data_IF_672185805793
#
_entry.id   IF_672185805793
#
_cell.length_a   1.000
_cell.length_b   1.000
_cell.length_c   1.000
_cell.angle_alpha   90.00
_cell.angle_beta   90.00
_cell.angle_gamma   90.00
#
_symmetry.space_group_name_H-M   'P 1'
#
loop_
_entity.id
_entity.type
_entity.pdbx_description
1 polymer ?
#
# COMPACT_ATOMS: atom_id res chain seq x y z
N UNK A 1 14.74 -61.56 -9.92
CA UNK A 1 15.20 -60.69 -8.33
C UNK A 1 14.72 -59.04 -8.56
N UNK A 2 13.23 -58.78 -8.50
CA UNK A 2 13.28 -57.71 -8.87
C UNK A 2 13.76 -56.57 -7.69
N UNK A 3 14.64 -55.46 -8.29
CA UNK A 3 15.13 -54.29 -7.22
C UNK A 3 14.18 -53.27 -7.60
N UNK A 4 13.15 -53.21 -6.77
CA UNK A 4 12.17 -51.71 -6.72
C UNK A 4 12.54 -51.01 -6.37
N UNK A 5 13.47 -49.87 -7.47
CA UNK A 5 13.57 -48.71 -6.82
C UNK A 5 12.73 -47.34 -6.64
N UNK A 6 12.15 -47.46 -5.20
CA UNK A 6 11.20 -45.97 -4.72
C UNK A 6 11.82 -44.68 -5.30
N UNK A 7 11.01 -43.91 -5.64
CA UNK A 7 11.56 -43.07 -6.05
C UNK A 7 11.89 -41.97 -4.92
N UNK A 8 12.98 -41.44 -4.57
CA UNK A 8 13.03 -40.76 -3.65
C UNK A 8 12.25 -39.22 -3.79
N UNK A 9 11.46 -39.14 -2.93
CA UNK A 9 10.38 -38.01 -2.55
C UNK A 9 11.76 -37.36 -2.25
N UNK A 10 11.65 -36.16 -3.60
CA UNK A 10 12.33 -34.84 -3.29
C UNK A 10 11.87 -34.06 -1.84
N UNK A 11 12.54 -33.08 -1.14
CA UNK A 11 11.81 -32.10 -0.18
C UNK A 11 11.19 -31.18 -0.64
N UNK A 12 9.62 -31.35 -0.69
CA UNK A 12 8.94 -29.75 -0.86
C UNK A 12 9.15 -29.31 -0.32
N UNK A 13 10.42 -28.18 -0.74
CA UNK A 13 10.46 -26.73 -0.61
C UNK A 13 9.35 -25.90 -0.20
N UNK A 14 8.70 -26.23 0.72
CA UNK A 14 7.50 -25.28 1.18
C UNK A 14 8.55 -23.90 0.62
N UNK A 15 7.52 -23.32 -0.54
CA UNK A 15 8.10 -22.01 -0.62
C UNK A 15 7.30 -21.62 0.21
N UNK A 16 7.46 -20.27 1.12
CA UNK A 16 6.84 -19.54 2.04
C UNK A 16 5.87 -19.00 0.92
N UNK A 17 4.91 -19.41 1.55
CA UNK A 17 3.39 -18.57 1.00
C UNK A 17 3.89 -17.09 1.09
N UNK A 18 4.50 -16.32 0.14
CA UNK A 18 4.47 -14.71 0.53
C UNK A 18 3.36 -14.63 1.05
N UNK A 19 3.22 -14.28 1.92
CA UNK A 19 1.70 -13.29 2.41
C UNK A 19 1.59 -12.67 1.90
N UNK A 20 1.40 -12.03 1.00
CA UNK A 20 0.81 -10.50 0.07
C UNK A 20 -0.06 -10.30 0.76
N UNK A 21 0.42 -8.60 1.58
CA UNK A 21 -0.58 -7.94 2.41
C UNK A 21 -1.39 -7.34 1.31
N UNK A 22 -2.84 -7.60 1.56
CA UNK A 22 -3.82 -6.92 0.62
C UNK A 22 -4.36 -5.79 0.80
N UNK A 23 -3.91 -4.52 0.53
CA UNK A 23 -4.00 -3.52 0.98
C UNK A 23 -5.72 -2.81 0.19
N UNK A 24 -6.23 -2.37 0.99
CA UNK A 24 -7.67 -2.09 0.51
C UNK A 24 -7.63 -0.83 -0.88
N UNK A 25 -7.61 -0.80 -1.61
CA UNK A 25 -7.94 0.04 -2.76
C UNK A 25 -8.33 1.22 -2.29
N UNK A 26 -7.33 2.67 -2.66
CA UNK A 26 -7.56 3.93 -1.99
C UNK A 26 -8.40 4.86 -2.13
N UNK A 27 -9.05 5.20 -0.92
CA UNK A 27 -10.56 5.85 -1.09
C UNK A 27 -10.47 7.16 -0.81
N UNK A 28 -10.30 8.17 -1.82
CA UNK A 28 -10.47 9.33 -1.61
C UNK A 28 -11.09 10.48 -1.04
N UNK A 29 -12.66 9.80 -1.15
CA UNK A 29 -13.62 10.34 0.18
C UNK A 29 -13.47 10.38 1.23
N UNK A 30 -13.05 9.37 1.93
CA UNK A 30 -12.44 9.47 2.97
C UNK A 30 -10.92 9.02 3.56
N UNK A 31 -10.06 9.89 3.02
CA UNK A 31 -8.41 9.11 3.12
C UNK A 31 -7.77 9.42 4.73
N UNK A 32 -8.81 9.90 5.40
CA UNK A 32 -8.42 9.88 7.07
C UNK A 32 -8.41 8.65 7.40
N UNK A 33 -9.85 8.02 7.20
CA UNK A 33 -10.41 6.14 7.52
C UNK A 33 -9.45 5.08 6.84
N UNK A 34 -9.45 5.96 5.33
CA UNK A 34 -8.56 4.36 4.74
C UNK A 34 -6.79 4.57 5.49
N UNK A 35 -6.50 5.93 5.94
CA UNK A 35 -4.93 5.52 6.29
C UNK A 35 -4.85 4.69 7.41
N UNK A 36 -5.83 4.91 8.64
CA UNK A 36 -6.52 4.40 9.67
C UNK A 36 -6.49 3.01 9.88
N UNK A 37 -7.23 2.54 8.77
CA UNK A 37 -7.27 1.09 7.99
C UNK A 37 -6.46 0.16 7.54
N UNK A 38 -5.58 1.09 6.45
CA UNK A 38 -4.47 0.36 6.46
C UNK A 38 -3.19 0.60 7.25
N UNK A 39 -2.98 1.53 8.35
CA UNK A 39 -1.79 1.37 9.30
C UNK A 39 -2.50 0.10 9.97
N UNK A 40 -3.15 0.02 10.26
CA UNK A 40 -3.72 -1.11 11.23
C UNK A 40 -3.45 -2.46 10.53
N UNK A 41 -3.35 -2.39 9.64
CA UNK A 41 -2.64 -3.73 8.76
C UNK A 41 -1.28 -3.63 8.64
N UNK A 42 -0.74 -2.58 8.29
CA UNK A 42 0.71 -2.28 8.81
C UNK A 42 0.97 -3.04 10.00
N UNK A 43 0.78 -2.42 10.99
CA UNK A 43 0.91 -2.44 12.54
C UNK A 43 0.78 -3.99 13.16
N UNK A 44 -0.14 -4.76 12.04
CA UNK A 44 -0.41 -6.39 12.78
C UNK A 44 0.24 -7.55 12.07
N UNK A 45 1.20 -6.62 10.44
CA UNK A 45 1.77 -7.47 10.16
C UNK A 45 3.59 -7.02 10.41
N UNK A 46 3.33 -5.98 11.25
CA UNK A 46 4.99 -5.52 11.92
C UNK A 46 5.62 -4.74 11.12
N UNK A 47 5.17 -4.41 9.81
CA UNK A 47 5.58 -3.32 9.06
C UNK A 47 5.63 -2.11 9.26
N UNK A 48 7.06 -1.49 9.51
CA UNK A 48 7.51 -0.58 10.21
C UNK A 48 8.52 0.39 9.46
N UNK A 49 9.01 0.12 8.39
CA UNK A 49 10.06 0.64 7.59
C UNK A 49 8.91 1.24 6.53
N UNK A 50 9.36 2.89 6.80
CA UNK A 50 8.60 4.14 5.89
C UNK A 50 8.89 3.55 4.52
N UNK A 51 9.61 3.44 3.47
CA UNK A 51 9.82 2.53 2.34
C UNK A 51 8.90 2.05 1.98
N UNK A 52 9.12 0.66 2.86
CA UNK A 52 8.24 -1.13 2.89
C UNK A 52 6.18 -0.56 2.37
N UNK A 53 5.74 0.45 3.76
CA UNK A 53 4.79 1.18 3.81
C UNK A 53 4.46 2.36 2.73
N UNK A 54 5.16 2.82 2.09
CA UNK A 54 5.24 3.52 1.18
C UNK A 54 5.08 2.94 -0.27
N UNK A 55 5.84 1.85 -0.43
CA UNK A 55 5.42 1.04 -1.46
C UNK A 55 4.03 0.52 -1.86
N UNK A 56 4.11 -0.14 -0.52
CA UNK A 56 2.46 -0.53 -0.17
C UNK A 56 1.09 0.14 -0.24
N UNK A 57 1.45 1.49 0.14
CA UNK A 57 0.39 2.18 -0.33
C UNK A 57 0.76 3.23 -1.93
N UNK A 58 1.92 3.44 -2.18
CA UNK A 58 1.55 3.50 -3.73
C UNK A 58 0.93 2.44 -4.85
N UNK A 59 1.31 1.37 -4.39
CA UNK A 59 0.77 0.10 -5.13
C UNK A 59 -1.15 0.31 -4.86
N UNK A 60 -1.54 1.02 -3.76
CA UNK A 60 -2.36 1.03 -3.73
C UNK A 60 -3.72 2.07 -3.90
N UNK A 61 -2.73 3.01 -4.99
CA UNK A 61 -3.36 4.37 -5.35
C UNK A 61 -3.92 4.37 -7.13
N UNK A 62 -5.12 4.55 -6.91
CA UNK A 62 -5.78 4.26 -8.43
C UNK A 62 -5.06 5.21 -9.51
N UNK A 63 -5.03 4.74 -11.07
CA UNK A 63 -4.17 5.82 -11.66
C UNK A 63 -4.20 7.52 -11.49
N UNK A 64 -5.73 7.79 -11.06
CA UNK A 64 -5.49 8.95 -11.58
C UNK A 64 -5.00 10.00 -10.01
N UNK A 65 -5.02 9.08 -8.74
CA UNK A 65 -4.64 9.63 -7.52
C UNK A 65 -3.28 9.60 -7.96
N UNK A 66 -2.70 8.14 -8.32
CA UNK A 66 -1.10 8.54 -8.48
C UNK A 66 -0.73 9.28 -9.50
N UNK A 67 -1.51 9.63 -10.57
CA UNK A 67 -0.80 11.42 -11.44
C UNK A 67 -1.17 12.13 -10.73
N UNK A 68 -2.17 12.73 -9.54
CA UNK A 68 -2.22 13.83 -9.20
C UNK A 68 -1.38 14.12 -7.86
N UNK A 69 -0.32 12.91 -7.52
CA UNK A 69 0.78 13.18 -6.67
C UNK A 69 1.90 12.31 -7.27
N UNK A 70 1.97 12.78 -8.16
CA UNK A 70 3.19 12.61 -9.49
C UNK A 70 4.36 12.96 -9.08
N UNK A 71 4.15 14.32 -8.62
CA UNK A 71 5.23 14.76 -7.68
C UNK A 71 6.13 14.91 -6.89
N UNK A 72 5.37 14.09 -5.91
CA UNK A 72 5.64 13.13 -4.54
C UNK A 72 5.91 11.83 -4.96
N UNK A 73 5.94 10.91 -5.85
CA UNK A 73 5.87 9.70 -6.10
C UNK A 73 7.47 9.89 -7.42
N UNK A 74 7.63 11.13 -7.71
CA UNK A 74 9.13 11.18 -8.87
C UNK A 74 10.00 11.07 -8.25
N UNK A 75 9.61 12.06 -7.03
CA UNK A 75 10.48 12.61 -6.05
C UNK A 75 10.52 12.47 -4.52
N UNK A 76 10.54 11.40 -4.11
CA UNK A 76 9.96 11.20 -2.51
C UNK A 76 11.21 11.78 -1.68
N UNK A 77 11.05 12.81 -0.44
CA UNK A 77 11.49 12.69 0.36
C UNK A 77 12.57 11.45 0.77
N UNK A 78 13.84 11.90 1.43
CA UNK A 78 14.73 10.86 1.76
C UNK A 78 14.20 10.38 3.60
N UNK A 79 13.80 11.09 4.31
CA UNK A 79 13.56 10.25 5.64
C UNK A 79 12.18 9.87 6.17
N UNK A 80 11.47 10.49 5.66
CA UNK A 80 9.71 9.98 5.72
C UNK A 80 8.87 10.00 4.84
N UNK A 81 9.26 9.42 3.53
CA UNK A 81 8.21 9.33 2.25
C UNK A 81 6.70 8.53 2.16
N UNK A 82 6.76 8.01 3.39
CA UNK A 82 5.42 7.61 3.66
C UNK A 82 4.48 8.65 4.54
N UNK A 83 5.11 9.55 5.26
CA UNK A 83 4.51 10.65 5.83
C UNK A 83 4.44 11.77 4.81
N UNK A 84 5.36 12.06 4.52
CA UNK A 84 4.75 12.48 3.71
C UNK A 84 3.92 12.69 2.25
N UNK A 85 3.70 11.02 1.82
CA UNK A 85 2.66 10.93 0.94
C UNK A 85 1.34 11.18 1.58
N UNK A 86 1.08 10.44 2.66
CA UNK A 86 0.13 10.68 3.15
C UNK A 86 -0.80 12.37 3.60
N UNK A 87 0.53 12.95 4.49
CA UNK A 87 -0.15 14.25 4.24
C UNK A 87 -0.50 14.92 3.01
N UNK A 88 -0.09 14.58 1.85
CA UNK A 88 -0.23 15.19 0.65
C UNK A 88 -1.69 14.66 0.00
N UNK A 89 -1.87 13.60 0.06
CA UNK A 89 -2.85 12.93 -0.25
C UNK A 89 -4.43 13.50 0.60
N UNK A 90 -3.78 13.19 2.10
CA UNK A 90 -5.40 13.34 2.54
C UNK A 90 -5.27 15.32 2.69
N UNK A 91 -4.09 16.05 2.48
CA UNK A 91 -4.54 17.74 2.06
C UNK A 91 -5.23 17.52 0.72
N UNK A 92 -4.40 17.01 -0.43
CA UNK A 92 -5.86 17.06 -1.83
C UNK A 92 -6.92 16.38 -1.54
N UNK A 93 -6.82 15.91 -0.89
CA UNK A 93 -8.54 15.08 -0.80
C UNK A 93 -9.47 16.37 -0.07
N UNK A 94 -9.25 16.71 1.12
CA UNK A 94 -9.33 17.26 1.76
C UNK A 94 -10.06 19.19 1.22
N UNK A 95 -8.61 19.31 0.35
CA UNK A 95 -9.28 20.58 -0.67
C UNK A 95 -10.34 20.53 -1.71
N UNK A 96 -9.98 19.17 -2.07
CA UNK A 96 -11.39 18.89 -3.78
C UNK A 96 -12.55 18.61 -2.84
N UNK A 97 -13.02 18.44 -1.49
CA UNK A 97 -14.19 17.92 -0.92
C UNK A 97 -14.11 19.41 -0.40
N UNK A 98 -13.60 20.73 0.06
CA UNK A 98 -14.03 21.55 0.25
C UNK A 98 -14.32 22.50 -0.95
N UNK A 99 -13.31 22.67 -1.92
CA UNK A 99 -13.90 23.27 -3.24
C UNK A 99 -15.68 22.59 -3.83
N UNK A 100 -15.76 21.80 -3.56
CA UNK A 100 -17.07 20.36 -4.26
C UNK A 100 -18.12 21.09 -3.27
N UNK A 101 -17.80 21.60 -1.76
CA UNK A 101 -18.71 21.97 -1.14
C UNK A 101 -18.95 23.59 -1.34
N UNK A 102 -18.24 23.95 -1.63
CA UNK A 102 -18.17 25.55 -1.77
C UNK A 102 -19.20 25.85 -2.92
N UNK A 103 -18.96 25.10 -4.54
CA UNK A 103 -19.59 25.07 -5.43
C UNK A 103 -21.31 24.53 -5.96
N UNK A 104 -21.93 24.42 -4.36
CA UNK A 104 -23.15 23.33 -4.32
C UNK A 104 -23.59 24.15 -3.04
N UNK A 105 -23.24 25.44 -2.32
CA UNK A 105 -23.80 26.04 -1.82
C UNK A 105 -24.14 27.64 -2.15
#
# INVERSE_FOLDING_TARGET
MTSQQLPLRSPQRHQPEVSTLKVPEFCSSDSKLWFVTVESLFRRHRLTSQSTIYDHVVGALPSHTAADVGDVLLSPPADHPYDHLKETLIRRTTDSEQHRLQLLA
#
